data_IF_429556358089
#
_entry.id   IF_429556358089
#
_cell.length_a   1.000
_cell.length_b   1.000
_cell.length_c   1.000
_cell.angle_alpha   90.00
_cell.angle_beta   90.00
_cell.angle_gamma   90.00
#
_symmetry.space_group_name_H-M   'P 1'
#
loop_
_entity.id
_entity.type
_entity.pdbx_description
1 polymer ?
#
# COMPACT_ATOMS: atom_id res chain seq x y z
N UNK A 1 14.97 5.03 -16.76
CA UNK A 1 15.83 5.45 -15.31
C UNK A 1 16.55 4.13 -14.71
N UNK A 2 16.74 2.76 -15.15
CA UNK A 2 17.20 1.67 -14.49
C UNK A 2 16.38 1.29 -13.39
N UNK A 3 15.35 1.65 -13.00
CA UNK A 3 14.14 0.68 -11.64
C UNK A 3 14.39 -0.88 -11.81
N UNK A 4 14.61 -1.47 -10.64
CA UNK A 4 14.78 -2.96 -10.52
C UNK A 4 13.29 -3.82 -10.46
N UNK A 5 12.60 -2.96 -10.51
CA UNK A 5 11.05 -3.54 -10.41
C UNK A 5 10.28 -2.55 -9.39
N UNK A 6 9.10 -2.84 -9.33
CA UNK A 6 8.12 -1.95 -8.09
C UNK A 6 8.00 -2.17 -6.93
N UNK A 7 8.31 -1.21 -6.17
CA UNK A 7 8.42 -1.71 -4.84
C UNK A 7 6.70 -1.00 -4.04
N UNK A 8 5.91 -0.25 -4.54
CA UNK A 8 5.17 0.31 -4.93
C UNK A 8 3.72 0.13 -5.53
N UNK A 9 2.90 -0.41 -5.78
CA UNK A 9 1.58 0.03 -7.34
C UNK A 9 0.55 -0.09 -6.37
N UNK A 10 0.05 1.43 -6.13
CA UNK A 10 -1.24 1.47 -5.58
C UNK A 10 -2.15 1.00 -6.21
N UNK A 11 -3.09 0.54 -5.96
CA UNK A 11 -4.74 0.05 -5.90
C UNK A 11 -5.33 0.90 -6.64
N UNK A 12 -5.44 1.80 -5.19
CA UNK A 12 -6.54 3.16 -5.62
C UNK A 12 -6.67 3.87 -6.80
N UNK A 13 -5.82 4.24 -7.23
CA UNK A 13 -6.02 4.80 -8.49
C UNK A 13 -6.22 3.97 -9.42
N UNK A 14 -6.57 2.63 -9.52
CA UNK A 14 -7.16 1.96 -10.64
C UNK A 14 -8.67 1.94 -10.32
N UNK A 15 -9.38 2.49 -9.37
CA UNK A 15 -10.92 2.83 -8.92
C UNK A 15 -10.91 4.30 -9.63
N UNK A 16 -10.52 4.86 -10.04
CA UNK A 16 -11.38 6.08 -9.74
C UNK A 16 -11.49 6.72 -11.19
N UNK A 17 -11.37 6.03 -12.13
CA UNK A 17 -12.01 6.15 -13.44
C UNK A 17 -12.99 5.80 -13.54
N UNK A 18 -13.65 6.54 -14.63
CA UNK A 18 -15.26 6.59 -14.56
C UNK A 18 -15.94 5.68 -14.73
N UNK A 19 -15.97 4.73 -15.55
CA UNK A 19 -16.35 3.27 -15.59
C UNK A 19 -15.99 2.70 -14.64
N UNK A 20 -15.27 3.04 -13.46
CA UNK A 20 -15.00 2.05 -12.29
C UNK A 20 -15.18 2.40 -11.18
N UNK A 21 -15.38 3.68 -10.85
CA UNK A 21 -15.95 4.32 -9.37
C UNK A 21 -17.25 4.06 -9.79
N UNK A 22 -18.38 3.91 -10.72
CA UNK A 22 -19.59 3.72 -10.25
C UNK A 22 -19.79 2.07 -9.59
N UNK A 23 -18.88 1.57 -10.15
CA UNK A 23 -19.25 -0.59 -9.57
C UNK A 23 -18.52 0.34 -8.31
N UNK A 24 -17.63 0.73 -7.65
CA UNK A 24 -17.10 0.95 -6.42
C UNK A 24 -18.27 1.43 -5.49
N UNK A 25 -18.78 2.63 -6.31
CA UNK A 25 -20.23 3.59 -5.63
C UNK A 25 -21.12 2.37 -5.22
N UNK A 26 -21.46 0.85 -6.08
CA UNK A 26 -22.88 0.30 -6.09
C UNK A 26 -21.67 -0.52 -4.77
N UNK A 27 -20.98 -1.04 -4.77
CA UNK A 27 -20.11 -2.03 -3.48
C UNK A 27 -20.29 -1.13 -2.46
N UNK A 28 -20.16 -0.12 -2.07
CA UNK A 28 -20.31 1.05 -0.92
C UNK A 28 -21.94 1.07 -0.73
N UNK A 29 -22.56 0.58 -1.45
CA UNK A 29 -24.05 0.90 -0.76
C UNK A 29 -24.43 -0.62 -1.03
N UNK A 30 -24.01 -1.90 -1.54
CA UNK A 30 -24.94 -2.57 -1.09
C UNK A 30 -25.39 -3.25 0.21
N UNK A 31 -26.27 -3.66 0.44
CA UNK A 31 -27.12 -3.73 1.84
C UNK A 31 -25.93 -5.58 2.46
N UNK A 32 -25.50 -6.39 1.58
CA UNK A 32 -24.77 -7.53 2.10
C UNK A 32 -23.72 -7.99 1.18
N UNK A 33 -23.14 -8.80 1.89
CA UNK A 33 -21.96 -9.36 1.04
C UNK A 33 -22.09 -9.91 -0.29
N UNK A 34 -23.35 -10.74 -0.52
CA UNK A 34 -23.80 -10.99 -1.76
C UNK A 34 -23.58 -9.49 -2.98
N UNK A 35 -24.65 -8.88 -2.64
CA UNK A 35 -24.47 -7.36 -3.34
C UNK A 35 -22.80 -6.72 -3.93
N UNK A 36 -22.30 -6.68 -2.33
CA UNK A 36 -20.72 -6.32 -2.38
C UNK A 36 -20.04 -7.04 -3.63
N UNK A 37 -20.04 -8.11 -3.44
CA UNK A 37 -19.46 -9.70 -4.54
C UNK A 37 -20.03 -9.25 -5.97
N UNK A 38 -21.45 -9.19 -6.15
CA UNK A 38 -22.11 -8.62 -7.39
C UNK A 38 -20.72 -7.29 -7.98
N UNK A 39 -20.67 -6.46 -7.12
CA UNK A 39 -20.19 -5.18 -7.87
C UNK A 39 -18.56 -5.64 -8.13
N UNK A 40 -17.89 -5.78 -6.92
CA UNK A 40 -16.88 -6.36 -7.10
C UNK A 40 -16.41 -7.07 -8.27
N UNK A 41 -17.31 -8.05 -8.91
CA UNK A 41 -17.33 -9.08 -10.06
C UNK A 41 -17.34 -7.96 -11.61
N UNK A 42 -17.96 -6.40 -11.28
CA UNK A 42 -17.67 -5.50 -12.33
C UNK A 42 -15.89 -5.18 -12.30
N UNK A 43 -15.91 -4.92 -11.58
CA UNK A 43 -14.35 -4.36 -11.22
C UNK A 43 -13.19 -5.22 -11.44
N UNK A 44 -13.60 -6.54 -10.68
CA UNK A 44 -12.09 -7.47 -11.36
C UNK A 44 -11.36 -8.09 -12.74
N UNK A 45 -12.22 -7.73 -14.26
CA UNK A 45 -11.75 -7.95 -15.48
C UNK A 45 -10.71 -6.10 -15.62
N UNK A 46 -10.77 -4.83 -15.29
CA UNK A 46 -10.67 -3.72 -14.87
C UNK A 46 -8.71 -3.66 -14.47
N UNK A 47 -9.04 -4.60 -13.40
CA UNK A 47 -7.97 -4.43 -12.31
C UNK A 47 -7.04 -5.38 -13.26
N UNK A 48 -7.22 -6.91 -13.71
CA UNK A 48 -6.69 -7.65 -14.44
C UNK A 48 -6.16 -7.39 -15.52
N UNK A 49 -6.88 -6.40 -16.11
CA UNK A 49 -6.30 -5.66 -17.64
C UNK A 49 -5.06 -4.57 -17.10
N UNK A 50 -5.28 -3.97 -15.79
CA UNK A 50 -4.02 -3.33 -15.55
C UNK A 50 -2.63 -3.96 -15.12
N UNK A 51 -2.99 -4.84 -14.43
CA UNK A 51 -2.34 -5.93 -13.74
C UNK A 51 -1.30 -6.28 -15.04
N UNK A 52 -1.78 -6.97 -15.93
CA UNK A 52 -1.56 -7.60 -17.23
C UNK A 52 -0.52 -6.96 -17.99
N UNK A 53 -1.05 -5.29 -18.10
CA UNK A 53 0.11 -4.61 -18.46
C UNK A 53 1.11 -4.15 -17.62
N UNK A 54 1.10 -4.22 -16.38
CA UNK A 54 2.34 -3.82 -15.33
C UNK A 54 3.08 -4.98 -15.57
N UNK A 55 2.51 -6.19 -15.53
CA UNK A 55 3.52 -7.61 -15.32
C UNK A 55 4.07 -7.78 -16.55
N UNK A 56 3.93 -7.28 -17.67
CA UNK A 56 3.95 -7.02 -19.02
C UNK A 56 5.56 -6.10 -18.86
N UNK A 57 5.35 -5.44 -17.98
CA UNK A 57 6.20 -4.18 -18.19
C UNK A 57 7.03 -3.98 -17.34
N UNK A 58 7.40 -4.97 -16.59
CA UNK A 58 7.99 -5.50 -15.07
C UNK A 58 8.67 -6.63 -15.67
N UNK A 59 8.59 -7.52 -16.58
CA UNK A 59 9.28 -8.49 -17.44
C UNK A 59 10.31 -8.85 -16.63
N UNK A 60 10.29 -10.06 -15.54
CA UNK A 60 11.35 -10.45 -14.52
C UNK A 60 11.91 -9.76 -13.34
N UNK A 61 11.42 -8.90 -13.28
CA UNK A 61 11.28 -8.17 -11.96
C UNK A 61 9.95 -8.08 -11.12
N UNK A 62 10.76 -7.69 -9.52
CA UNK A 62 9.40 -8.14 -8.65
C UNK A 62 8.60 -6.97 -8.77
N UNK A 63 6.73 -7.09 -8.70
CA UNK A 63 5.74 -5.74 -8.28
C UNK A 63 5.10 -6.63 -6.94
N UNK A 64 5.79 -5.25 -6.14
CA UNK A 64 4.81 -5.35 -5.17
C UNK A 64 3.52 -4.60 -5.24
N UNK A 65 2.40 -4.92 -4.81
CA UNK A 65 0.79 -4.22 -4.87
C UNK A 65 0.62 -4.23 -3.86
N UNK A 66 0.24 -2.82 -3.23
CA UNK A 66 -0.34 -2.38 -1.94
C UNK A 66 -1.95 -2.92 -2.42
N UNK A 67 -2.70 -3.66 -1.37
CA UNK A 67 -4.02 -3.62 -1.62
C UNK A 67 -4.52 -2.43 -0.84
N UNK A 68 -5.81 -2.05 -1.22
CA UNK A 68 -6.59 -1.13 -1.16
C UNK A 68 -6.52 -0.39 0.26
N UNK A 69 -6.37 0.85 0.15
CA UNK A 69 -5.54 1.37 1.46
C UNK A 69 -6.61 2.90 1.86
N UNK A 70 -7.57 3.61 0.78
CA UNK A 70 -8.33 4.63 1.62
C UNK A 70 -9.81 4.41 1.74
N UNK A 71 -9.87 4.79 2.54
CA UNK A 71 -11.55 4.94 3.33
C UNK A 71 -12.57 5.03 1.96
N UNK A 72 -13.74 4.26 2.72
CA UNK A 72 -14.64 4.43 1.61
C UNK A 72 -15.20 5.74 1.04
N UNK A 73 -15.39 6.18 2.41
CA UNK A 73 -16.44 8.21 1.81
C UNK A 73 -15.11 8.55 0.49
N UNK A 74 -13.46 8.73 0.38
CA UNK A 74 -13.04 8.85 -0.51
C UNK A 74 -13.96 8.48 -2.12
N UNK A 75 -14.28 7.60 -2.22
CA UNK A 75 -14.98 7.62 -3.45
C UNK A 75 -16.59 7.57 -3.64
N UNK A 76 -17.23 8.54 -2.26
CA UNK A 76 -18.48 9.32 -2.92
C UNK A 76 -17.89 10.45 -3.05
N UNK A 77 -18.99 11.16 -3.43
CA UNK A 77 -18.79 12.76 -3.74
C UNK A 77 -19.00 13.19 -2.81
N UNK A 78 -18.56 14.72 -2.16
CA UNK A 78 -18.41 15.69 -1.62
C UNK A 78 -19.13 16.53 -1.07
N UNK A 79 -20.17 17.22 -2.46
CA UNK A 79 -20.15 18.58 -2.77
C UNK A 79 -22.53 18.06 -3.21
N UNK A 80 -22.99 18.46 -1.92
CA UNK A 80 -24.68 18.25 -2.03
C UNK A 80 -25.18 17.78 -3.63
N UNK A 81 -24.75 18.83 -4.30
CA UNK A 81 -25.60 18.67 -5.91
C UNK A 81 -25.07 17.29 -6.61
N UNK A 82 -23.61 16.74 -6.13
CA UNK A 82 -22.99 15.65 -6.94
C UNK A 82 -23.33 14.29 -6.56
N UNK A 83 -24.33 14.19 -4.86
CA UNK A 83 -24.84 13.27 -4.66
C UNK A 83 -26.20 13.18 -5.97
N UNK A 84 -27.08 14.09 -5.70
CA UNK A 84 -28.28 14.46 -6.63
C UNK A 84 -27.87 13.86 -8.18
N UNK A 85 -26.62 14.23 -8.68
CA UNK A 85 -26.07 14.10 -10.12
C UNK A 85 -25.70 12.40 -10.07
N UNK A 86 -24.84 11.78 -9.37
CA UNK A 86 -24.82 10.22 -9.25
C UNK A 86 -26.13 9.33 -8.83
N UNK A 87 -26.88 9.83 -7.84
CA UNK A 87 -28.21 9.13 -7.67
C UNK A 87 -28.36 8.55 -9.08
N UNK A 88 -28.83 10.25 -10.29
CA UNK A 88 -29.63 9.84 -11.09
C UNK A 88 -28.65 8.86 -12.28
N UNK A 89 -27.63 9.01 -12.23
CA UNK A 89 -26.41 8.01 -13.13
C UNK A 89 -26.83 6.86 -12.65
N UNK A 90 -26.47 6.09 -11.62
CA UNK A 90 -26.45 4.81 -10.91
C UNK A 90 -27.66 4.53 -10.57
N UNK A 91 -28.88 5.25 -11.05
CA UNK A 91 -30.56 4.97 -10.91
C UNK A 91 -30.46 4.46 -9.52
N UNK A 92 -30.09 5.00 -8.31
CA UNK A 92 -30.33 5.13 -6.96
C UNK A 92 -31.08 5.98 -6.58
N UNK A 93 -31.56 5.83 -5.10
CA UNK A 93 -31.98 6.90 -4.09
C UNK A 93 -30.96 7.30 -4.02
N UNK A 94 -30.94 9.04 -4.09
CA UNK A 94 -30.54 10.22 -3.26
C UNK A 94 -30.17 10.23 -1.86
N UNK A 95 -31.34 10.44 -1.07
CA UNK A 95 -31.31 9.84 0.51
C UNK A 95 -30.75 9.03 1.18
N UNK A 96 -30.14 7.76 0.12
CA UNK A 96 -29.74 6.35 0.44
C UNK A 96 -28.32 6.65 0.35
N UNK A 97 -27.39 7.22 -0.64
CA UNK A 97 -26.32 7.95 -0.68
C UNK A 97 -26.11 9.32 -0.40
N UNK A 98 -26.58 9.93 0.01
CA UNK A 98 -26.74 10.92 1.10
C UNK A 98 -26.34 10.13 2.55
N UNK A 99 -27.50 9.11 2.94
CA UNK A 99 -27.03 8.76 4.28
C UNK A 99 -25.92 7.70 3.93
N UNK A 100 -25.60 7.09 3.33
CA UNK A 100 -24.19 6.38 3.49
C UNK A 100 -23.04 7.50 3.49
N UNK A 101 -22.87 8.48 2.86
CA UNK A 101 -22.03 9.13 2.94
C UNK A 101 -21.87 9.90 4.15
N UNK A 102 -23.00 10.37 4.53
CA UNK A 102 -22.91 10.77 6.05
C UNK A 102 -22.32 9.69 7.03
N UNK A 103 -22.91 8.22 6.81
CA UNK A 103 -22.47 7.14 7.75
C UNK A 103 -21.08 6.83 7.91
N UNK A 104 -20.51 7.09 6.56
CA UNK A 104 -18.59 7.08 6.30
C UNK A 104 -17.91 7.88 6.77
N UNK A 105 -18.80 8.60 7.25
CA UNK A 105 -17.92 10.10 7.28
C UNK A 105 -17.38 9.86 9.28
N UNK A 106 -15.94 10.49 8.65
CA UNK A 106 -15.12 9.90 9.65
C UNK A 106 -14.71 11.42 10.23
N UNK A 107 -14.22 11.34 11.43
CA UNK A 107 -13.43 12.92 11.62
C UNK A 107 -12.08 13.03 11.54
N UNK A 108 -11.39 11.87 11.15
CA UNK A 108 -9.44 11.86 10.92
C UNK A 108 -9.96 10.85 10.13
N UNK A 109 -9.87 10.53 8.88
CA UNK A 109 -9.58 9.80 7.65
C UNK A 109 -8.57 8.79 7.81
N UNK A 110 -7.32 9.56 7.70
CA UNK A 110 -5.85 8.86 8.09
C UNK A 110 -6.13 7.80 9.12
N UNK A 111 -6.89 7.99 10.53
CA UNK A 111 -7.15 6.95 11.36
C UNK A 111 -7.83 6.31 11.79
N UNK A 112 -8.77 6.31 10.44
CA UNK A 112 -9.90 5.42 10.44
C UNK A 112 -10.45 4.24 10.11
N UNK A 113 -11.76 3.80 9.54
CA UNK A 113 -12.08 2.72 8.54
C UNK A 113 -11.04 2.50 7.05
N UNK A 114 -9.82 2.57 7.44
CA UNK A 114 -9.31 2.12 5.64
C UNK A 114 -7.95 0.80 6.21
N UNK A 115 -7.38 0.41 4.83
CA UNK A 115 -6.66 -0.15 5.13
C UNK A 115 -6.72 -1.53 5.31
N UNK A 116 -5.88 -2.46 6.27
CA UNK A 116 -6.29 -4.36 7.06
C UNK A 116 -7.78 -3.64 7.19
N UNK A 117 -8.08 -2.79 8.08
CA UNK A 117 -9.15 -2.87 8.70
C UNK A 117 -10.65 -3.11 7.68
N UNK A 118 -10.35 -2.17 6.94
CA UNK A 118 -11.37 -2.47 5.70
C UNK A 118 -11.37 -3.77 5.38
N UNK A 119 -10.20 -4.25 4.59
CA UNK A 119 -9.90 -5.93 4.01
C UNK A 119 -10.72 -6.65 5.42
N UNK A 120 -10.47 -6.85 6.50
CA UNK A 120 -11.65 -7.35 7.59
C UNK A 120 -12.58 -7.66 7.89
N UNK A 121 -13.30 -6.18 7.52
CA UNK A 121 -14.82 -5.85 7.83
C UNK A 121 -15.61 -6.49 6.44
N UNK A 122 -14.40 -6.09 5.69
CA UNK A 122 -15.07 -6.58 3.86
C UNK A 122 -13.90 -7.39 3.33
N UNK A 123 -13.73 -8.31 3.52
CA UNK A 123 -12.37 -9.30 3.08
C UNK A 123 -13.13 -9.72 1.90
N UNK A 124 -13.88 -9.57 1.19
CA UNK A 124 -14.20 -9.91 -0.78
C UNK A 124 -13.54 -9.03 -1.36
N UNK A 125 -13.22 -7.83 -0.68
CA UNK A 125 -12.69 -6.33 -1.33
C UNK A 125 -11.12 -7.09 -1.69
N UNK A 126 -10.20 -7.68 -0.46
CA UNK A 126 -9.11 -8.02 -1.01
C UNK A 126 -8.84 -9.11 -1.42
N UNK A 127 -10.08 -10.24 -1.42
CA UNK A 127 -10.13 -11.68 -2.48
C UNK A 127 -10.38 -11.14 -3.77
N UNK A 128 -10.74 -9.93 -3.90
CA UNK A 128 -11.34 -9.70 -5.39
C UNK A 128 -9.60 -9.24 -6.03
N UNK A 129 -9.31 -8.29 -5.54
CA UNK A 129 -7.66 -7.72 -5.81
C UNK A 129 -6.89 -8.37 -5.94
N UNK A 130 -7.08 -9.84 -5.02
CA UNK A 130 -5.75 -11.08 -4.93
C UNK A 130 -5.96 -11.96 -6.18
N UNK A 131 -7.36 -11.93 -6.89
CA UNK A 131 -8.05 -12.81 -7.42
C UNK A 131 -7.53 -11.92 -8.97
N UNK A 132 -7.80 -10.46 -9.01
CA UNK A 132 -7.08 -9.38 -10.00
C UNK A 132 -5.70 -9.71 -10.33
N UNK A 133 -5.17 -9.97 -9.09
CA UNK A 133 -3.33 -9.93 -9.18
C UNK A 133 -3.00 -11.61 -10.00
N UNK A 134 -3.26 -12.43 -8.92
CA UNK A 134 -3.31 -13.98 -9.60
C UNK A 134 -3.60 -14.63 -10.76
N UNK A 135 -4.82 -13.66 -11.45
CA UNK A 135 -4.95 -13.85 -12.85
C UNK A 135 -4.44 -13.51 -13.91
N UNK A 136 -4.09 -11.84 -13.47
CA UNK A 136 -3.23 -11.37 -14.75
C UNK A 136 -1.40 -12.04 -14.91
N UNK A 137 -1.32 -12.29 -13.64
CA UNK A 137 0.06 -12.87 -13.57
C UNK A 137 0.11 -14.10 -13.95
N UNK A 138 -0.96 -14.90 -14.00
CA UNK A 138 -1.30 -16.41 -14.66
C UNK A 138 -1.21 -16.20 -16.12
N UNK A 139 -1.82 -15.18 -16.65
CA UNK A 139 -1.97 -14.69 -17.83
C UNK A 139 -0.60 -14.51 -18.80
N UNK A 140 0.14 -13.57 -18.24
CA UNK A 140 1.54 -12.95 -18.48
C UNK A 140 2.08 -14.10 -18.21
N UNK A 141 2.59 -15.56 -17.51
CA UNK A 141 3.06 -16.08 -17.53
C UNK A 141 3.08 -17.16 -18.63
N UNK A 142 1.79 -17.02 -19.39
CA UNK A 142 1.58 -18.04 -20.00
C UNK A 142 2.17 -17.67 -21.79
N UNK A 143 2.64 -16.45 -21.71
CA UNK A 143 3.39 -15.70 -22.66
C UNK A 143 5.01 -15.81 -22.64
N UNK A 144 5.31 -16.75 -21.35
CA UNK A 144 6.94 -16.98 -21.10
C UNK A 144 7.75 -15.87 -20.48
N UNK A 145 6.54 -14.52 -20.18
CA UNK A 145 6.99 -13.73 -19.76
C UNK A 145 7.19 -13.52 -17.75
N UNK A 146 8.40 -13.69 -17.39
CA UNK A 146 8.40 -13.96 -15.92
C UNK A 146 7.88 -13.14 -15.09
N UNK A 147 6.87 -13.27 -14.12
CA UNK A 147 6.55 -12.71 -12.94
C UNK A 147 7.17 -13.04 -11.63
N UNK A 148 6.94 -11.74 -10.61
CA UNK A 148 7.10 -11.87 -8.75
C UNK A 148 6.42 -11.10 -8.49
N UNK A 149 4.95 -11.32 -8.69
CA UNK A 149 3.90 -10.94 -7.99
C UNK A 149 4.40 -11.06 -6.51
N UNK A 150 3.92 -9.59 -5.92
CA UNK A 150 4.27 -9.11 -4.25
C UNK A 150 2.98 -8.57 -3.53
N UNK A 151 2.53 -9.21 -2.88
CA UNK A 151 1.08 -8.70 -2.45
C UNK A 151 1.13 -8.18 -0.98
N UNK A 152 1.02 -6.58 -0.81
CA UNK A 152 1.54 -5.80 0.71
C UNK A 152 -0.01 -5.70 0.91
N UNK A 153 -0.25 -5.33 2.15
CA UNK A 153 -1.44 -5.50 3.20
C UNK A 153 -0.63 -3.98 3.87
N UNK A 154 -1.60 -3.07 3.78
CA UNK A 154 -1.60 -1.99 4.35
C UNK A 154 -1.98 -1.91 5.55
N UNK A 155 -1.41 -0.62 6.53
CA UNK A 155 -1.76 -0.25 7.79
C UNK A 155 -1.87 -1.36 8.67
N UNK A 156 -1.39 -2.42 8.98
CA UNK A 156 -1.31 -3.33 9.65
C UNK A 156 -0.83 -2.76 10.93
N UNK A 157 -1.42 -3.19 12.15
CA UNK A 157 -0.99 -2.62 13.41
C UNK A 157 -0.65 -3.67 14.80
N UNK A 158 -1.34 -5.02 14.37
CA UNK A 158 -1.29 -6.43 14.85
C UNK A 158 -0.92 -7.94 13.82
N UNK A 159 0.05 -8.57 14.58
CA UNK A 159 0.35 -9.56 13.64
C UNK A 159 -1.14 -10.34 13.44
N UNK A 160 -2.14 -10.37 14.54
CA UNK A 160 -3.43 -10.87 14.05
C UNK A 160 -4.37 -10.41 12.79
N UNK A 161 -4.25 -9.30 12.50
CA UNK A 161 -4.30 -8.29 11.37
C UNK A 161 -4.02 -9.02 10.31
N UNK A 162 -2.64 -9.24 10.14
CA UNK A 162 -1.79 -9.51 9.06
C UNK A 162 -2.06 -10.82 9.12
N UNK A 163 -2.25 -11.65 10.06
CA UNK A 163 -2.34 -13.26 9.36
C UNK A 163 -3.85 -13.52 9.23
N UNK A 164 -5.02 -13.10 9.06
CA UNK A 164 -6.30 -13.17 8.79
C UNK A 164 -6.29 -12.65 7.51
N UNK A 165 -5.70 -11.63 7.06
CA UNK A 165 -5.68 -10.93 5.84
C UNK A 165 -4.61 -11.90 4.99
N UNK A 166 -3.86 -12.66 5.24
CA UNK A 166 -2.96 -13.45 4.60
C UNK A 166 -3.61 -14.66 4.32
N UNK A 167 -4.60 -15.13 5.61
CA UNK A 167 -5.46 -16.28 4.77
C UNK A 167 -6.04 -15.89 3.68
N UNK A 168 -7.01 -14.94 3.79
CA UNK A 168 -7.70 -14.30 2.83
C UNK A 168 -7.06 -14.69 1.20
N UNK A 169 -5.78 -13.50 0.98
CA UNK A 169 -5.25 -13.85 0.17
C UNK A 169 -5.14 -14.98 -1.00
N UNK A 170 -4.16 -16.45 0.62
CA UNK A 170 -3.53 -17.24 0.41
C UNK A 170 -4.96 -18.35 -0.55
N UNK A 171 -6.19 -18.38 0.25
CA UNK A 171 -7.39 -19.04 0.17
C UNK A 171 -8.04 -18.56 -1.13
N UNK A 172 -7.71 -17.58 -1.71
CA UNK A 172 -7.96 -16.93 -2.88
C UNK A 172 -7.49 -17.31 -4.13
N UNK A 173 -5.69 -17.15 -3.93
CA UNK A 173 -4.89 -17.81 -4.91
C UNK A 173 -5.33 -19.23 -4.82
N UNK A 174 -5.39 -19.95 -4.41
CA UNK A 174 -5.69 -21.30 -4.16
C UNK A 174 -6.79 -21.66 -5.04
N UNK A 175 -7.73 -20.86 -4.70
CA UNK A 175 -9.45 -21.29 -5.59
C UNK A 175 -8.49 -20.99 -7.37
N UNK A 176 -7.92 -19.96 -7.14
CA UNK A 176 -7.81 -19.70 -8.88
C UNK A 176 -6.64 -20.44 -9.70
N UNK A 177 -5.69 -21.05 -8.19
CA UNK A 177 -5.19 -21.97 -8.89
C UNK A 177 -5.76 -23.38 -9.31
N UNK A 178 -6.28 -23.54 -8.85
CA UNK A 178 -7.38 -24.65 -8.90
C UNK A 178 -8.05 -24.51 -10.01
N UNK A 179 -8.78 -23.45 -10.15
CA UNK A 179 -9.87 -23.50 -11.46
C UNK A 179 -8.54 -23.09 -12.71
N UNK A 180 -7.79 -22.65 -12.83
CA UNK A 180 -6.93 -22.42 -13.70
C UNK A 180 -5.82 -23.32 -14.25
N UNK A 181 -6.12 -24.46 -12.76
CA UNK A 181 -5.12 -25.80 -13.24
C UNK A 181 -3.43 -25.28 -13.51
N UNK A 182 -2.79 -23.69 -13.10
CA UNK A 182 -1.64 -23.18 -13.04
C UNK A 182 -1.52 -22.55 -11.58
N UNK A 183 -0.02 -22.96 -11.59
CA UNK A 183 0.53 -22.00 -10.39
C UNK A 183 1.59 -21.56 -10.58
N UNK A 184 2.08 -19.90 -9.67
CA UNK A 184 2.71 -19.13 -9.84
C UNK A 184 2.97 -19.04 -8.32
N UNK A 185 4.54 -18.86 -7.90
CA UNK A 185 4.61 -18.04 -7.04
C UNK A 185 4.86 -16.81 -7.01
N UNK A 186 4.54 -16.05 -5.14
CA UNK A 186 4.07 -14.90 -4.94
C UNK A 186 4.07 -14.88 -3.44
N UNK A 187 4.36 -13.22 -2.99
CA UNK A 187 4.99 -13.45 -1.84
C UNK A 187 3.50 -12.65 -0.66
N UNK A 188 3.43 -12.91 0.40
CA UNK A 188 2.58 -12.23 0.85
C UNK A 188 3.29 -10.94 2.17
N UNK A 189 3.05 -9.68 2.22
CA UNK A 189 3.98 -8.46 3.40
C UNK A 189 3.09 -7.87 3.56
N UNK A 190 3.78 -6.86 4.65
CA UNK A 190 3.28 -6.09 4.80
C UNK A 190 3.67 -4.93 4.29
N UNK A 191 3.00 -3.57 5.11
CA UNK A 191 3.60 -1.85 5.15
C UNK A 191 3.82 -2.43 6.53
N UNK A 192 4.91 -1.38 7.54
CA UNK A 192 4.96 -0.99 7.96
C UNK A 192 5.32 0.53 8.65
N UNK A 193 4.10 0.95 8.52
CA UNK A 193 3.52 2.26 9.01
C UNK A 193 2.99 2.64 9.89
N UNK A 194 2.75 1.66 10.85
CA UNK A 194 2.24 2.27 12.18
C UNK A 194 2.94 1.47 13.30
N UNK A 195 3.69 2.62 13.93
CA UNK A 195 4.33 2.60 15.49
C UNK A 195 3.96 1.49 15.90
N UNK A 196 2.95 0.76 16.08
CA UNK A 196 2.70 -0.12 16.84
C UNK A 196 3.51 -1.41 16.53
N UNK A 197 3.15 -2.04 14.81
CA UNK A 197 3.76 -2.98 13.86
C UNK A 197 5.17 -2.74 13.81
N UNK A 198 5.76 -1.26 13.88
CA UNK A 198 7.27 -1.30 14.29
C UNK A 198 8.09 -2.11 15.32
N UNK A 199 7.16 -1.66 16.95
CA UNK A 199 7.55 -2.26 17.90
C UNK A 199 7.41 -3.58 18.15
N UNK A 200 6.65 -4.58 17.21
CA UNK A 200 6.20 -5.58 17.92
C UNK A 200 6.25 -6.36 16.08
N UNK A 201 7.07 -5.91 15.69
CA UNK A 201 7.66 -6.38 14.17
C UNK A 201 8.13 -7.98 14.21
N UNK A 202 8.98 -8.57 15.47
CA UNK A 202 9.03 -9.39 15.44
C UNK A 202 7.58 -10.70 15.56
N UNK A 203 6.93 -10.21 15.78
CA UNK A 203 5.58 -10.62 15.55
C UNK A 203 4.84 -10.73 14.30
N UNK A 204 4.89 -9.73 13.77
CA UNK A 204 4.83 -9.67 12.59
C UNK A 204 5.23 -10.15 11.63
N UNK A 205 6.63 -10.26 11.51
CA UNK A 205 7.33 -11.46 10.87
C UNK A 205 6.89 -12.57 10.86
N UNK A 206 5.91 -13.15 11.74
CA UNK A 206 5.16 -13.87 11.76
C UNK A 206 4.57 -14.24 10.91
N UNK A 207 4.23 -13.72 10.14
CA UNK A 207 3.39 -14.14 8.81
C UNK A 207 3.74 -12.65 7.28
N UNK A 208 4.48 -12.31 7.65
CA UNK A 208 5.40 -10.81 6.18
C UNK A 208 6.30 -12.21 6.15
N UNK A 209 6.29 -12.14 4.49
CA UNK A 209 7.26 -12.71 3.65
C UNK A 209 8.35 -11.34 3.48
N UNK A 210 8.09 -10.22 3.34
CA UNK A 210 8.59 -8.47 3.54
C UNK A 210 8.14 -7.91 3.87
N UNK A 211 8.76 -6.83 4.48
CA UNK A 211 8.40 -5.17 5.21
C UNK A 211 8.63 -4.61 4.10
N UNK A 212 7.35 -3.82 3.74
CA UNK A 212 7.97 -2.28 3.35
C UNK A 212 7.73 -1.00 4.27
N UNK A 213 8.83 -0.62 4.34
CA UNK A 213 8.32 0.95 5.41
C UNK A 213 7.61 2.04 4.67
N UNK A 214 6.61 2.40 5.06
CA UNK A 214 5.78 3.22 4.77
C UNK A 214 6.28 4.56 5.44
N UNK A 215 6.78 5.40 5.03
CA UNK A 215 7.42 6.19 6.14
C UNK A 215 6.81 7.17 6.66
N UNK A 216 6.25 7.69 4.78
CA UNK A 216 4.79 8.76 5.37
C UNK A 216 4.58 8.70 6.60
N UNK A 217 3.12 7.55 6.94
CA UNK A 217 2.44 7.33 7.50
C UNK A 217 2.42 7.44 8.76
N UNK A 218 4.31 6.61 9.06
CA UNK A 218 4.72 6.15 9.78
C UNK A 218 5.54 7.70 10.96
N UNK A 219 5.85 8.73 9.74
CA UNK A 219 6.04 9.82 10.26
C UNK A 219 4.80 10.83 10.88
N UNK A 220 3.78 10.53 10.10
CA UNK A 220 2.87 11.11 11.00
C UNK A 220 2.19 10.42 12.05
N UNK A 221 1.86 9.20 12.13
CA UNK A 221 2.12 8.99 13.04
C UNK A 221 3.45 8.78 14.56
N UNK A 222 4.09 8.68 14.22
CA UNK A 222 5.02 8.98 14.89
C UNK A 222 5.03 10.43 15.50
N UNK A 223 5.20 11.05 14.57
CA UNK A 223 5.07 12.83 15.31
C UNK A 223 3.83 13.28 15.70
N UNK A 224 2.48 12.52 15.40
CA UNK A 224 0.83 13.46 15.52
C UNK A 224 0.73 14.20 14.60
N UNK A 225 1.19 14.39 13.46
CA UNK A 225 1.40 15.39 12.61
C UNK A 225 0.13 14.90 11.18
N UNK A 226 -0.75 15.54 11.01
CA UNK A 226 -1.42 15.04 9.17
C UNK A 226 -0.35 16.27 8.76
N UNK A 227 -0.74 14.98 7.49
CA UNK A 227 0.60 15.61 6.36
C UNK A 227 -0.18 16.76 5.80
N UNK A 228 -1.48 16.81 5.49
CA UNK A 228 -2.51 18.01 4.83
C UNK A 228 -2.61 18.90 5.41
N UNK A 229 -2.52 19.15 6.84
CA UNK A 229 -2.34 20.61 8.08
C UNK A 229 -1.16 20.92 8.43
N UNK A 230 -0.44 20.03 7.97
CA UNK A 230 1.33 20.16 8.79
C UNK A 230 1.68 21.89 7.74
N UNK A 231 1.78 21.85 6.94
CA UNK A 231 1.92 22.92 5.76
C UNK A 231 1.84 24.28 6.53
N UNK A 232 1.09 24.22 7.19
CA UNK A 232 0.33 25.66 8.34
C UNK A 232 1.21 25.79 9.37
N UNK A 233 2.35 25.26 9.50
CA UNK A 233 3.11 25.54 11.12
C UNK A 233 4.63 24.59 10.60
N UNK A 234 4.93 23.99 9.49
CA UNK A 234 6.38 22.94 9.31
C UNK A 234 6.77 23.98 8.82
N UNK A 235 7.04 24.97 7.96
CA UNK A 235 8.00 26.15 7.58
C UNK A 235 8.52 26.58 8.93
N UNK A 236 7.90 27.01 9.68
CA UNK A 236 8.20 28.32 10.86
C UNK A 236 8.82 27.07 11.24
N UNK A 237 8.61 26.21 11.91
CA UNK A 237 9.20 24.94 12.46
C UNK A 237 10.78 24.83 12.10
N UNK A 238 10.61 24.39 10.82
CA UNK A 238 12.31 24.68 10.15
C UNK A 238 12.78 25.95 10.31
N UNK A 239 12.15 27.34 9.74
CA UNK A 239 13.23 28.77 10.40
C UNK A 239 13.41 28.90 11.47
N UNK A 240 12.73 27.89 12.58
CA UNK A 240 12.83 28.37 13.69
C UNK A 240 13.80 27.64 14.62
N UNK A 241 14.55 26.50 13.62
CA UNK A 241 15.51 25.73 14.18
C UNK A 241 14.56 24.41 15.07
N UNK A 242 13.46 24.28 15.26
CA UNK A 242 12.68 23.32 16.21
C UNK A 242 12.84 22.23 15.34
N UNK A 243 13.06 21.65 13.94
CA UNK A 243 13.02 20.62 13.21
C UNK A 243 14.25 21.21 12.62
N UNK A 244 15.79 20.73 12.23
CA UNK A 244 16.55 20.27 11.28
C UNK A 244 15.89 20.50 9.51
N UNK A 245 14.89 20.20 9.60
CA UNK A 245 14.29 19.72 7.77
C UNK A 245 12.95 19.35 8.23
N UNK A 246 12.31 19.32 7.65
CA UNK A 246 10.83 18.71 6.89
C UNK A 246 10.69 17.36 7.08
N UNK A 247 10.41 17.00 7.86
CA UNK A 247 10.36 15.57 8.52
C UNK A 247 9.21 14.43 7.41
N UNK A 248 9.08 15.11 6.75
CA UNK A 248 7.86 14.47 5.34
C UNK A 248 8.65 14.51 3.88
N UNK A 249 9.98 15.50 4.17
CA UNK A 249 10.95 15.44 3.27
C UNK A 249 12.20 14.16 3.32
N UNK A 250 12.84 14.67 4.05
CA UNK A 250 14.06 14.16 4.40
C UNK A 250 13.54 13.34 6.25
N UNK A 251 14.01 11.87 6.00
CA UNK A 251 13.52 10.83 7.22
C UNK A 251 14.39 11.57 8.35
N UNK A 252 13.14 11.54 9.62
CA UNK A 252 13.72 11.75 10.97
C UNK A 252 14.80 9.87 11.38
N UNK A 253 15.95 10.55 11.59
CA UNK A 253 16.22 9.11 11.85
C UNK A 253 16.60 9.20 13.13
N UNK A 254 16.00 10.33 14.28
CA UNK A 254 16.15 10.17 15.60
C UNK A 254 15.21 9.66 16.19
N UNK A 255 13.83 9.70 16.10
CA UNK A 255 12.71 9.13 15.80
C UNK A 255 12.35 7.93 15.59
N UNK A 256 11.83 8.81 13.76
CA UNK A 256 11.09 7.30 13.09
C UNK A 256 12.33 6.52 13.09
N UNK A 257 13.83 6.68 12.34
CA UNK A 257 14.64 6.05 12.14
C UNK A 257 14.52 4.89 13.33
N UNK A 258 14.40 5.28 14.81
CA UNK A 258 14.60 4.14 15.39
C UNK A 258 13.20 3.02 15.40
N UNK A 259 11.79 3.73 15.20
CA UNK A 259 11.57 2.57 14.98
C UNK A 259 11.39 1.08 13.40
N UNK A 260 12.34 2.24 12.93
CA UNK A 260 12.60 1.50 11.48
C UNK A 260 13.84 0.60 12.23
N UNK A 261 14.80 0.52 13.43
CA UNK A 261 15.63 0.20 13.47
C UNK A 261 14.75 -1.22 14.53
N UNK A 262 14.06 -0.69 15.32
CA UNK A 262 13.51 -1.64 15.81
C UNK A 262 12.71 -2.86 14.95
N UNK A 263 12.34 -2.39 13.86
CA UNK A 263 11.24 -3.32 12.68
C UNK A 263 12.69 -4.16 12.28
N UNK A 264 13.21 -3.80 12.12
CA UNK A 264 14.54 -4.40 11.27
C UNK A 264 14.82 -5.61 12.03
N UNK A 265 15.14 -4.72 13.65
CA UNK A 265 15.76 -6.32 14.04
C UNK A 265 15.04 -7.04 14.52
N UNK A 266 13.72 -7.15 14.90
CA UNK A 266 12.68 -7.34 15.37
C UNK A 266 12.58 -8.65 14.18
N UNK A 267 12.44 -8.14 12.72
CA UNK A 267 12.06 -8.88 11.60
C UNK A 267 12.73 -9.83 11.22
N UNK A 268 14.06 -8.95 11.24
CA UNK A 268 15.09 -10.48 11.01
C UNK A 268 15.58 -11.26 12.24
N UNK A 269 15.01 -11.35 13.50
CA UNK A 269 15.38 -11.80 14.79
C UNK A 269 14.18 -13.34 14.00
N UNK A 270 12.97 -13.14 14.05
CA UNK A 270 11.97 -13.90 13.44
C UNK A 270 12.44 -14.68 12.41
N UNK A 271 12.50 -13.76 11.30
CA UNK A 271 12.45 -14.15 10.05
C UNK A 271 14.05 -13.61 9.08
N UNK A 272 15.40 -14.21 9.29
CA UNK A 272 16.85 -13.77 8.97
C UNK A 272 16.99 -13.11 8.00
N UNK A 273 15.82 -13.78 6.56
CA UNK A 273 15.82 -13.55 5.22
C UNK A 273 14.77 -12.53 4.86
N UNK A 274 13.89 -12.45 5.74
CA UNK A 274 12.99 -11.54 5.73
C UNK A 274 13.38 -10.18 4.64
N UNK A 275 12.84 -9.73 3.32
CA UNK A 275 13.33 -8.91 2.75
C UNK A 275 12.63 -7.44 3.25
N UNK A 276 13.28 -6.74 3.37
CA UNK A 276 13.10 -5.24 4.02
C UNK A 276 13.34 -3.97 2.66
N UNK A 277 12.24 -3.26 2.58
CA UNK A 277 12.67 -1.99 1.74
C UNK A 277 12.07 -0.64 2.30
N UNK A 278 11.77 0.34 1.77
CA UNK A 278 10.99 1.59 1.73
C UNK A 278 10.89 2.21 0.76
N UNK A 279 8.82 2.56 0.89
CA UNK A 279 8.20 3.47 -0.15
C UNK A 279 7.97 4.43 -0.22
N UNK A 280 8.32 5.57 -1.15
CA UNK A 280 7.68 6.49 -0.80
C UNK A 280 8.93 7.94 -1.08
N UNK A 281 8.51 8.76 -0.12
CA UNK A 281 9.44 10.18 -0.69
C UNK A 281 10.30 10.03 -0.06
N UNK A 282 10.31 9.52 1.20
CA UNK A 282 12.39 9.33 1.52
C UNK A 282 12.47 8.31 0.57
N UNK A 283 12.47 7.13 0.16
CA UNK A 283 13.23 6.57 -0.84
C UNK A 283 13.94 7.05 -2.22
N UNK A 284 13.56 8.71 -2.29
CA UNK A 284 14.47 9.03 -3.30
C UNK A 284 15.45 10.13 -2.81
N UNK A 285 15.36 10.66 -1.56
CA UNK A 285 15.96 11.74 -0.76
C UNK A 285 17.48 10.65 -0.48
N UNK A 286 18.22 11.89 -0.71
CA UNK A 286 19.85 11.42 -0.35
C UNK A 286 20.13 10.80 0.98
N UNK A 287 19.79 11.94 2.11
CA UNK A 287 20.25 11.32 3.12
C UNK A 287 19.02 10.10 3.95
N UNK A 288 18.31 10.41 3.50
CA UNK A 288 17.43 9.19 3.85
C UNK A 288 18.18 7.48 3.13
N UNK A 289 18.29 7.76 1.83
CA UNK A 289 19.00 6.21 1.20
C UNK A 289 19.77 5.90 1.81
N UNK A 290 21.17 6.81 2.39
CA UNK A 290 22.16 6.63 3.64
C UNK A 290 22.25 5.84 4.64
N UNK A 291 20.87 6.11 5.06
CA UNK A 291 20.29 5.66 6.51
C UNK A 291 19.58 4.15 5.99
N UNK A 292 19.02 4.49 5.09
CA UNK A 292 18.32 2.66 4.64
C UNK A 292 19.13 2.19 4.81
N UNK A 293 20.67 2.19 4.23
CA UNK A 293 21.96 1.41 3.86
C UNK A 293 22.18 0.97 4.91
N UNK A 294 22.49 1.73 5.94
CA UNK A 294 23.37 1.61 6.90
C UNK A 294 22.66 0.61 8.06
N UNK A 295 21.13 1.52 7.67
CA UNK A 295 20.44 0.16 8.27
C UNK A 295 19.67 -1.46 7.90
N UNK A 296 20.63 -1.19 6.90
CA UNK A 296 20.35 -2.63 5.44
C UNK A 296 19.29 -2.89 5.37
N UNK A 297 18.21 -2.02 4.90
CA UNK A 297 17.48 -2.43 3.78
C UNK A 297 17.96 -2.92 2.64
N UNK A 298 17.37 -3.48 2.28
CA UNK A 298 17.49 -4.26 0.57
C UNK A 298 17.16 -3.80 -0.49
N UNK A 299 16.26 -3.05 -0.41
CA UNK A 299 15.78 -1.67 -1.77
C UNK A 299 15.34 -0.25 -0.84
N UNK A 300 14.82 0.84 -2.24
CA UNK A 300 14.49 1.73 -1.62
C UNK A 300 13.84 1.73 -3.12
N UNK A 301 12.29 2.16 -2.64
CA UNK A 301 10.93 2.47 -3.79
C UNK A 301 11.05 4.21 -4.03
N UNK A 302 11.05 5.01 -4.64
CA UNK A 302 10.89 5.68 -5.53
C UNK A 302 10.16 6.35 -6.56
N UNK A 303 9.61 7.68 -7.18
CA UNK A 303 8.85 8.02 -7.78
C UNK A 303 9.71 8.24 -9.47
N UNK A 304 9.22 7.91 -10.50
CA UNK A 304 10.28 6.73 -11.78
C UNK A 304 11.35 8.21 -12.22
N UNK A 305 10.72 9.14 -11.66
CA UNK A 305 12.02 10.21 -12.34
C UNK A 305 13.01 10.94 -11.14
N UNK A 306 12.85 10.46 -9.80
CA UNK A 306 14.13 9.84 -8.89
C UNK A 306 14.91 8.92 -8.61
N UNK A 307 14.69 7.90 -9.47
CA UNK A 307 15.06 6.52 -9.86
C UNK A 307 16.94 6.84 -10.32
N UNK A 308 16.98 7.83 -10.60
CA UNK A 308 18.57 8.18 -11.13
C UNK A 308 19.26 8.36 -9.65
N UNK A 309 18.76 9.51 -9.28
CA UNK A 309 18.96 10.20 -7.84
C UNK A 309 19.25 8.76 -6.62
N UNK A 310 18.19 8.39 -6.86
CA UNK A 310 18.32 7.14 -6.13
C UNK A 310 19.50 6.11 -6.13
N UNK A 311 19.46 5.96 -7.37
CA UNK A 311 20.77 5.06 -7.75
C UNK A 311 21.95 5.53 -6.96
N UNK A 312 22.21 7.01 -8.03
CA UNK A 312 23.19 7.97 -7.29
C UNK A 312 23.62 7.64 -5.51
N UNK A 313 22.81 7.82 -4.94
CA UNK A 313 22.85 8.11 -3.25
C UNK A 313 23.20 6.69 -3.05
N UNK A 314 22.30 5.75 -3.36
CA UNK A 314 22.58 4.34 -2.52
C UNK A 314 24.37 3.47 -2.86
N UNK A 315 24.67 4.41 -4.15
CA UNK A 315 25.86 4.18 -4.71
C UNK A 315 27.01 4.69 -4.05
N UNK A 316 27.01 5.93 -3.35
CA UNK A 316 27.86 6.87 -2.64
C UNK A 316 27.34 6.23 -1.13
N UNK A 317 26.29 5.60 -0.80
CA UNK A 317 26.28 5.03 0.85
C UNK A 317 27.08 3.98 0.98
N UNK A 318 27.49 2.94 -0.42
CA UNK A 318 28.03 1.66 0.14
C UNK A 318 29.39 2.00 -0.16
N UNK A 319 29.65 3.23 -0.79
CA UNK A 319 31.31 3.81 -1.07
C UNK A 319 31.60 4.48 -0.06
N UNK A 320 31.05 5.23 0.64
CA UNK A 320 31.51 5.38 2.07
C UNK A 320 31.37 4.65 3.30
N UNK A 321 30.81 3.53 3.27
CA UNK A 321 30.57 2.22 4.00
C UNK A 321 32.51 1.51 4.04
N UNK A 322 32.38 1.54 3.14
CA UNK A 322 34.26 1.11 2.89
C UNK A 322 35.48 1.93 3.56
N UNK A 323 35.29 2.62 3.25
CA UNK A 323 36.35 3.48 4.17
C UNK A 323 36.56 4.19 5.52
N UNK A 324 35.15 3.64 6.46
CA UNK A 324 35.41 3.43 7.24
C UNK A 324 35.68 1.88 8.13
#
# INVERSE_FOLDING_TARGET
>A
FGAEGIGLCRTEHMFFEEDRIDAVREMILADDEAGRRKALAKLLPYQRRDFVGIFKAMDGLPVTVRLLDPPLHEFLPHGEDEYDALAKKVSLDPARLKAAGAALHEFNPMLGHRGCRLGITYPEIYAMQTRAIIEAALEVAKRKIKVDPEIMIPLVADAEELRRLREVVRETADEVFAHKKQKIDYKVGTMIEVPRAALTADLVAEHADFFSFGTNDLTQMGYGLSRDDSGRFLPSYVEQGVLPDDPFSTLDVSGIGKLMEIAVTGGRATRPKIKLGICGEHGGDPRSIMFCDALGLDYVSCSPYRVPVARLAAAHAALSDRQG
#
